data_IF_755954386817
#
_entry.id   IF_755954386817
#
_cell.length_a   1.000
_cell.length_b   1.000
_cell.length_c   1.000
_cell.angle_alpha   90.00
_cell.angle_beta   90.00
_cell.angle_gamma   90.00
#
_symmetry.space_group_name_H-M   'P 1'
#
loop_
_entity.id
_entity.type
_entity.pdbx_description
1 polymer ?
#
# COMPACT_ATOMS: atom_id res chain seq x y z
N UNK A 1 -15.02 -33.79 38.92
CA UNK A 1 -13.55 -34.00 38.90
C UNK A 1 -12.98 -34.30 37.43
N UNK A 2 -12.29 -33.84 36.52
CA UNK A 2 -12.32 -32.54 36.13
C UNK A 2 -12.35 -32.21 34.91
N UNK A 3 -13.07 -30.98 34.63
CA UNK A 3 -13.20 -30.34 32.76
C UNK A 3 -12.10 -31.18 32.03
N UNK A 4 -12.69 -30.99 30.72
CA UNK A 4 -12.19 -31.51 29.32
C UNK A 4 -11.77 -29.66 28.86
N UNK A 5 -10.41 -29.00 29.43
CA UNK A 5 -9.83 -28.16 28.44
C UNK A 5 -9.88 -28.20 27.35
N UNK A 6 -10.22 -28.05 26.40
CA UNK A 6 -9.99 -27.52 25.44
C UNK A 6 -8.55 -26.88 24.75
N UNK A 7 -7.51 -27.24 23.82
CA UNK A 7 -6.42 -26.44 23.32
C UNK A 7 -7.05 -25.56 22.48
N UNK A 8 -7.49 -24.49 22.84
CA UNK A 8 -7.35 -23.28 21.81
C UNK A 8 -6.26 -22.73 21.58
N UNK A 9 -6.05 -23.63 19.93
CA UNK A 9 -4.72 -22.93 19.38
C UNK A 9 -5.11 -21.61 19.23
N UNK A 10 -4.41 -20.69 19.45
CA UNK A 10 -3.98 -19.25 19.34
C UNK A 10 -3.75 -18.95 18.09
N UNK A 11 -4.75 -19.09 17.33
CA UNK A 11 -4.19 -18.51 15.47
C UNK A 11 -4.04 -16.97 15.80
N UNK A 12 -2.81 -16.96 15.87
CA UNK A 12 -2.47 -15.32 15.88
C UNK A 12 -3.08 -14.27 15.10
N UNK A 13 -3.92 -13.53 15.73
CA UNK A 13 -4.80 -12.31 15.26
C UNK A 13 -4.47 -11.47 14.61
N UNK A 14 -4.25 -11.97 13.00
CA UNK A 14 -3.56 -10.68 12.08
C UNK A 14 -4.24 -9.59 11.65
N UNK A 15 -3.94 -8.45 12.70
CA UNK A 15 -4.47 -6.82 12.73
C UNK A 15 -4.24 -6.81 11.63
N UNK A 16 -5.79 -5.74 10.99
CA UNK A 16 -5.44 -4.90 9.80
C UNK A 16 -5.17 -3.58 10.21
N UNK A 17 -4.50 -2.73 9.77
CA UNK A 17 -4.32 -1.43 10.11
C UNK A 17 -4.55 -0.47 8.49
N UNK A 18 -5.28 0.25 8.27
CA UNK A 18 -5.66 1.11 7.58
C UNK A 18 -3.99 2.40 7.74
N UNK A 19 -3.34 2.27 6.60
CA UNK A 19 -2.46 3.65 6.21
C UNK A 19 -2.54 4.53 5.59
N UNK A 20 -2.03 6.31 6.01
CA UNK A 20 -2.52 7.17 4.90
C UNK A 20 -0.82 6.83 4.36
N UNK A 21 -0.71 7.24 2.61
CA UNK A 21 0.71 7.44 2.72
C UNK A 21 0.66 8.25 1.47
N UNK A 22 1.91 8.84 1.24
CA UNK A 22 2.02 10.27 0.45
C UNK A 22 3.31 10.00 0.05
N UNK A 23 3.24 9.81 -1.13
CA UNK A 23 4.54 9.53 -1.73
C UNK A 23 5.28 10.70 -3.05
N UNK A 24 6.32 10.56 -3.72
CA UNK A 24 7.03 11.52 -4.68
C UNK A 24 8.15 10.42 -5.73
N UNK A 25 7.68 10.51 -6.73
CA UNK A 25 8.03 9.57 -7.37
C UNK A 25 8.10 10.14 -8.84
N UNK A 26 9.95 9.91 -9.30
CA UNK A 26 9.86 10.05 -10.92
C UNK A 26 9.28 8.86 -11.78
N UNK A 27 8.72 9.29 -12.63
CA UNK A 27 8.04 7.65 -14.03
C UNK A 27 8.66 8.00 -14.76
N UNK A 28 9.25 6.92 -15.39
CA UNK A 28 9.79 6.69 -17.22
C UNK A 28 8.36 7.23 -17.84
N UNK A 29 8.90 7.49 -19.78
CA UNK A 29 7.62 7.69 -20.43
C UNK A 29 7.16 6.19 -20.32
N UNK A 30 5.84 6.23 -20.85
CA UNK A 30 4.99 5.42 -21.03
C UNK A 30 3.59 4.97 -19.77
N UNK A 31 2.89 4.09 -19.79
CA UNK A 31 1.61 4.16 -18.68
C UNK A 31 2.03 4.30 -17.21
N UNK A 32 1.20 5.35 -16.54
CA UNK A 32 1.37 5.19 -15.50
C UNK A 32 0.94 4.20 -14.23
N UNK A 33 0.57 3.51 -14.47
CA UNK A 33 -0.68 2.22 -13.55
C UNK A 33 0.26 1.21 -12.68
N UNK A 34 0.76 0.62 -13.98
CA UNK A 34 1.94 -0.42 -12.51
C UNK A 34 3.11 0.02 -12.24
N UNK A 35 3.63 1.24 -12.80
CA UNK A 35 4.21 1.62 -11.76
C UNK A 35 4.07 2.15 -10.29
N UNK A 36 2.89 2.84 -10.66
CA UNK A 36 2.47 3.56 -9.06
C UNK A 36 1.87 2.25 -8.34
N UNK A 37 1.10 1.09 -8.74
CA UNK A 37 0.76 -0.06 -7.85
C UNK A 37 1.82 -0.90 -7.50
N UNK A 38 3.03 -0.67 -8.28
CA UNK A 38 4.10 -1.63 -7.44
C UNK A 38 4.87 -0.78 -6.26
N UNK A 39 4.81 0.37 -6.67
CA UNK A 39 5.78 0.83 -5.34
C UNK A 39 4.18 1.17 -4.24
N UNK A 40 3.11 1.19 -4.25
CA UNK A 40 2.31 1.13 -3.25
C UNK A 40 2.08 -0.30 -2.89
N UNK A 41 1.94 -1.34 -3.30
CA UNK A 41 2.22 -2.56 -3.12
C UNK A 41 3.45 -2.84 -1.97
N UNK A 42 4.63 -2.07 -1.91
CA UNK A 42 5.74 -2.06 -0.77
C UNK A 42 5.20 -1.25 0.62
N UNK A 43 4.12 -0.75 0.26
CA UNK A 43 3.49 -0.16 1.73
C UNK A 43 2.10 -0.92 2.29
N UNK A 44 1.68 -1.87 1.40
CA UNK A 44 0.66 -3.09 1.81
C UNK A 44 -0.52 -2.61 1.02
N UNK A 45 -1.52 -3.19 0.47
CA UNK A 45 -2.55 -3.29 -0.34
C UNK A 45 -3.58 -2.00 -0.58
N UNK A 46 -3.28 -1.36 -1.82
CA UNK A 46 -3.73 0.03 -1.94
C UNK A 46 -5.00 0.25 -2.16
N UNK A 47 -6.15 0.72 -0.91
CA UNK A 47 -7.62 0.59 -1.28
C UNK A 47 -8.09 1.53 -2.08
N UNK A 48 -7.54 2.80 -2.29
CA UNK A 48 -7.81 3.93 -3.19
C UNK A 48 -6.72 4.90 -2.99
N UNK A 49 -6.38 5.64 -4.35
CA UNK A 49 -5.36 6.38 -4.40
C UNK A 49 -5.38 7.80 -5.66
N UNK A 50 -4.98 8.95 -5.21
CA UNK A 50 -5.05 9.96 -6.38
C UNK A 50 -3.44 10.34 -6.47
N UNK A 51 -3.29 11.16 -7.67
CA UNK A 51 -2.25 11.44 -7.88
C UNK A 51 -2.49 13.22 -7.81
N UNK A 52 -1.64 13.69 -6.84
CA UNK A 52 -2.27 15.30 -5.78
C UNK A 52 -1.06 16.40 -6.78
N UNK A 53 -0.34 15.89 -7.53
CA UNK A 53 0.45 16.58 -8.26
C UNK A 53 1.14 15.96 -9.68
N UNK A 54 1.56 16.79 -10.89
CA UNK A 54 2.24 15.92 -12.20
C UNK A 54 2.59 17.40 -12.47
N UNK A 55 3.94 17.05 -12.90
CA UNK A 55 5.06 17.77 -13.49
C UNK A 55 5.21 16.93 -14.71
N UNK A 56 5.54 17.52 -15.83
CA UNK A 56 6.71 16.91 -17.25
C UNK A 56 7.85 17.36 -16.78
N UNK A 57 8.74 16.78 -17.04
CA UNK A 57 9.99 16.40 -16.97
C UNK A 57 10.50 15.89 -18.43
N UNK A 58 11.81 16.22 -18.62
CA UNK A 58 12.55 16.10 -19.54
C UNK A 58 12.50 14.63 -20.32
N UNK A 59 12.20 14.29 -21.52
CA UNK A 59 12.50 12.73 -21.98
C UNK A 59 11.48 12.08 -22.06
N UNK A 60 10.19 12.59 -21.67
CA UNK A 60 9.03 12.44 -21.48
C UNK A 60 8.71 11.79 -20.24
N UNK A 61 9.58 12.09 -19.01
CA UNK A 61 9.83 11.51 -17.58
C UNK A 61 8.57 12.65 -17.00
N UNK A 62 7.88 12.05 -16.00
CA UNK A 62 7.36 12.91 -15.20
C UNK A 62 7.41 13.15 -14.16
N UNK A 63 7.55 13.80 -12.93
CA UNK A 63 7.93 13.95 -11.50
C UNK A 63 6.15 13.99 -10.57
N UNK A 64 5.42 13.35 -9.88
CA UNK A 64 3.91 12.98 -9.73
C UNK A 64 4.60 13.39 -7.75
N UNK A 65 3.04 13.69 -7.40
CA UNK A 65 3.19 13.40 -6.05
C UNK A 65 1.65 12.34 -6.23
N UNK A 66 1.53 11.60 -5.19
CA UNK A 66 0.24 10.85 -4.93
C UNK A 66 0.15 10.60 -3.47
N UNK A 67 -1.58 10.41 -2.84
CA UNK A 67 -1.50 10.26 -1.97
C UNK A 67 -2.65 8.99 -1.90
N UNK A 68 -2.00 7.91 -0.51
CA UNK A 68 -3.33 6.74 -1.28
C UNK A 68 -3.37 6.03 0.54
N UNK A 69 -4.43 5.59 0.41
CA UNK A 69 -5.10 4.40 1.74
C UNK A 69 -4.99 3.07 1.54
N UNK A 70 -3.61 2.60 2.39
CA UNK A 70 -3.17 1.44 2.01
C UNK A 70 -3.29 0.39 3.32
N UNK A 71 -3.76 -1.10 3.53
CA UNK A 71 -4.64 -1.73 3.99
C UNK A 71 -3.13 -2.77 4.21
N UNK A 72 -2.80 -2.90 5.57
CA UNK A 72 -1.26 -3.40 6.11
C UNK A 72 -2.23 -4.62 7.18
N UNK A 73 -1.53 -6.13 7.09
CA UNK A 73 -1.95 -6.54 8.09
C UNK A 73 -0.54 -7.21 8.30
N UNK A 74 -0.53 -6.73 9.85
CA UNK A 74 0.59 -7.33 10.53
C UNK A 74 -0.17 -8.29 11.21
N UNK A 75 0.87 -9.67 11.11
CA UNK A 75 0.65 -11.38 11.97
C UNK A 75 0.43 -10.49 13.30
#
# INVERSE_FOLDING_TARGET
>A
MTAGGGFETDMGHSTLRLQKVSLELILESGPLLGPIEQVLAQHGAPLRWAITACTALPEGQRWIRLEAMVLHCTP
#
